data_IF_804523255245
#
_entry.id   IF_804523255245
#
_cell.length_a   1.000
_cell.length_b   1.000
_cell.length_c   1.000
_cell.angle_alpha   90.00
_cell.angle_beta   90.00
_cell.angle_gamma   90.00
#
_symmetry.space_group_name_H-M   'P 1'
#
loop_
_entity.id
_entity.type
_entity.pdbx_description
1 polymer ?
#
# COMPACT_ATOMS: atom_id res chain seq x y z
N UNK A 1 -19.73 11.66 -14.67
CA UNK A 1 -19.52 9.99 -13.93
C UNK A 1 -17.78 10.46 -13.00
N UNK A 2 -17.91 10.09 -11.72
CA UNK A 2 -16.75 10.81 -10.99
C UNK A 2 -15.49 9.92 -12.07
N UNK A 3 -14.86 10.79 -12.61
CA UNK A 3 -13.64 9.74 -13.76
C UNK A 3 -12.79 9.76 -11.81
N UNK A 4 -12.39 8.56 -11.88
CA UNK A 4 -12.13 8.57 -10.59
C UNK A 4 -9.88 8.43 -11.08
N UNK A 5 -9.27 9.41 -10.84
CA UNK A 5 -8.14 9.21 -11.45
C UNK A 5 -7.26 7.99 -11.39
N UNK A 6 -7.51 7.27 -10.79
CA UNK A 6 -6.95 5.54 -10.56
C UNK A 6 -7.16 4.78 -11.88
N UNK A 7 -8.17 5.22 -12.44
CA UNK A 7 -8.68 4.17 -13.98
C UNK A 7 -7.39 4.80 -15.17
N UNK A 8 -7.32 6.37 -14.96
CA UNK A 8 -6.23 6.89 -16.27
C UNK A 8 -5.31 6.84 -15.54
N UNK A 9 -4.78 6.60 -14.64
CA UNK A 9 -3.16 6.57 -14.19
C UNK A 9 -2.52 5.33 -14.00
N UNK A 10 -3.42 4.01 -14.30
CA UNK A 10 -3.49 2.55 -13.38
C UNK A 10 -2.92 2.55 -12.44
N UNK A 11 -3.60 3.24 -11.37
CA UNK A 11 -3.68 3.44 -10.21
C UNK A 11 -2.71 4.37 -9.26
N UNK A 12 -1.79 4.83 -10.35
CA UNK A 12 -0.32 5.82 -9.28
C UNK A 12 -1.02 7.04 -8.89
N UNK A 13 -2.26 7.60 -9.21
CA UNK A 13 -2.88 8.71 -7.88
C UNK A 13 -2.71 7.82 -6.79
N UNK A 14 -3.12 7.12 -6.63
CA UNK A 14 -3.56 6.52 -5.13
C UNK A 14 -2.20 6.06 -4.59
N UNK A 15 -1.30 5.80 -5.46
CA UNK A 15 0.08 5.93 -4.80
C UNK A 15 0.99 7.19 -4.22
N UNK A 16 0.07 7.85 -4.55
CA UNK A 16 0.79 9.67 -4.27
C UNK A 16 0.09 9.65 -2.76
N UNK A 17 -1.16 9.35 -3.10
CA UNK A 17 -2.07 9.74 -1.36
C UNK A 17 -1.52 8.87 -0.35
N UNK A 18 -0.90 7.57 -0.42
CA UNK A 18 -0.55 6.91 0.27
C UNK A 18 1.06 7.24 0.72
N UNK A 19 1.40 7.76 -0.34
CA UNK A 19 2.77 8.53 -0.09
C UNK A 19 3.15 9.58 0.80
N UNK A 20 1.88 10.22 0.62
CA UNK A 20 1.75 11.64 1.79
C UNK A 20 1.26 11.43 3.10
N UNK A 21 1.15 9.94 3.20
CA UNK A 21 -0.14 9.57 4.38
C UNK A 21 1.68 8.64 4.80
N UNK A 22 2.67 8.76 4.30
CA UNK A 22 4.01 7.99 5.24
C UNK A 22 4.00 6.34 5.03
N UNK A 23 3.03 5.96 4.36
CA UNK A 23 2.89 4.67 4.20
C UNK A 23 4.18 3.78 3.24
N UNK A 24 4.77 2.80 3.88
CA UNK A 24 5.91 2.35 3.37
C UNK A 24 6.29 1.70 1.84
N UNK A 25 5.00 0.49 2.05
CA UNK A 25 5.01 -0.19 0.32
C UNK A 25 3.60 -0.10 0.51
N UNK A 26 3.13 -0.37 -1.21
CA UNK A 26 1.72 -0.79 -1.12
C UNK A 26 1.98 -1.78 -2.25
N UNK A 27 0.96 -3.05 -2.43
CA UNK A 27 0.97 -3.86 -3.58
C UNK A 27 0.24 -2.86 -5.11
N UNK A 28 0.55 -3.71 -5.53
CA UNK A 28 -0.04 -2.60 -7.40
C UNK A 28 -0.19 -3.60 -8.06
N UNK A 29 -0.51 -3.64 -9.31
CA UNK A 29 -1.04 -4.09 -10.68
C UNK A 29 -0.82 -3.11 -11.45
N UNK A 30 0.32 -2.30 -11.94
CA UNK A 30 1.17 -1.94 -12.91
C UNK A 30 1.66 -2.07 -14.27
N UNK A 31 1.52 -1.86 -15.15
CA UNK A 31 1.71 -1.71 -16.75
C UNK A 31 3.19 -1.64 -16.56
N UNK A 32 4.41 -2.23 -17.05
CA UNK A 32 5.89 -1.62 -17.28
C UNK A 32 5.59 0.01 -17.36
N UNK A 33 5.07 0.61 -18.46
CA UNK A 33 5.36 1.78 -18.89
C UNK A 33 4.79 2.57 -17.82
N UNK A 34 4.21 2.36 -16.86
CA UNK A 34 3.76 3.35 -15.95
C UNK A 34 4.15 3.23 -14.46
N UNK A 35 5.21 1.73 -14.56
CA UNK A 35 6.53 1.84 -13.08
C UNK A 35 7.40 2.14 -13.66
N UNK A 36 7.91 2.27 -14.93
CA UNK A 36 9.11 3.38 -15.56
C UNK A 36 8.55 5.01 -15.15
N UNK A 37 7.36 5.76 -14.97
CA UNK A 37 6.83 7.05 -14.99
C UNK A 37 7.12 7.04 -13.46
N UNK A 38 6.70 6.29 -12.95
CA UNK A 38 6.29 5.83 -11.25
C UNK A 38 8.55 6.12 -10.75
N UNK A 39 9.03 6.00 -11.30
CA UNK A 39 10.81 5.87 -11.30
C UNK A 39 10.91 7.26 -11.44
N UNK A 40 10.25 7.47 -12.15
CA UNK A 40 10.70 8.96 -12.43
C UNK A 40 10.17 9.99 -11.18
N UNK A 41 9.01 9.26 -10.70
CA UNK A 41 8.42 10.65 -9.94
C UNK A 41 9.01 10.04 -8.09
N UNK A 42 9.80 10.99 -7.35
CA UNK A 42 10.39 10.38 -6.44
C UNK A 42 9.80 10.58 -5.36
N UNK A 43 8.50 9.63 -5.30
CA UNK A 43 8.05 8.72 -3.98
C UNK A 43 9.06 8.05 -3.09
N UNK A 44 8.78 7.96 -1.86
CA UNK A 44 9.13 7.07 -0.74
C UNK A 44 8.57 6.05 -0.49
N UNK A 45 7.08 5.85 -1.05
CA UNK A 45 6.60 4.83 -1.28
C UNK A 45 7.25 3.56 -2.26
N UNK A 46 7.26 2.34 -1.49
CA UNK A 46 7.31 1.51 -3.03
C UNK A 46 6.22 0.38 -3.35
N UNK A 47 6.36 0.58 -4.86
CA UNK A 47 5.01 -0.50 -5.24
C UNK A 47 5.61 -1.71 -5.33
N UNK A 48 4.79 -2.52 -4.42
CA UNK A 48 5.33 -4.18 -4.70
C UNK A 48 4.58 -5.20 -5.77
N UNK A 49 4.72 -5.76 -6.52
CA UNK A 49 4.36 -7.27 -7.38
C UNK A 49 5.30 -7.73 -7.15
N UNK A 50 4.57 -8.86 -8.12
CA UNK A 50 5.41 -10.28 -7.98
C UNK A 50 6.89 -10.66 -8.59
N UNK A 51 7.75 -9.54 -9.53
CA UNK A 51 8.81 -9.53 -9.61
C UNK A 51 9.39 -8.33 -8.61
N UNK A 52 8.74 -6.98 -8.52
CA UNK A 52 9.71 -6.51 -7.71
C UNK A 52 9.17 -6.17 -6.10
N UNK A 53 9.68 -7.14 -5.45
CA UNK A 53 10.31 -6.87 -3.95
C UNK A 53 10.38 -5.88 -3.15
N UNK A 54 9.80 -5.09 -2.30
CA UNK A 54 10.84 -4.54 -1.53
C UNK A 54 11.32 -4.45 -0.05
N UNK A 55 12.68 -4.19 0.11
CA UNK A 55 13.46 -4.60 1.46
C UNK A 55 13.98 -2.75 2.38
N UNK A 56 12.98 -2.91 3.23
CA UNK A 56 13.82 -1.73 4.14
C UNK A 56 14.13 -2.38 5.74
N UNK A 57 16.10 -2.31 5.72
CA UNK A 57 16.77 -2.64 6.45
C UNK A 57 16.26 -4.40 6.87
N UNK A 58 15.50 -4.57 8.19
CA UNK A 58 15.24 -6.19 8.05
C UNK A 58 14.03 -6.78 7.69
N UNK A 59 12.96 -5.82 7.22
CA UNK A 59 11.53 -5.87 6.50
C UNK A 59 11.58 -6.05 4.96
N UNK A 60 10.94 -7.26 4.63
CA UNK A 60 10.92 -7.56 3.09
C UNK A 60 8.84 -7.62 3.00
N UNK A 61 8.93 -6.50 1.64
CA UNK A 61 7.61 -6.60 1.66
C UNK A 61 7.49 -7.26 -0.03
N UNK A 62 6.30 -8.36 0.02
CA UNK A 62 6.76 -9.24 -1.12
C UNK A 62 4.38 -9.31 -1.36
N UNK A 63 4.13 -9.18 -3.07
CA UNK A 63 3.05 -9.47 -2.98
C UNK A 63 2.80 -11.41 -2.85
N UNK A 64 3.59 -12.15 -2.65
CA UNK A 64 3.03 -13.72 -2.32
C UNK A 64 4.25 -14.36 -1.46
N UNK A 65 3.91 -15.03 -0.49
CA UNK A 65 5.54 -15.96 0.09
C UNK A 65 6.20 -16.24 -0.83
N UNK A 66 7.41 -15.81 -0.47
CA UNK A 66 8.70 -16.40 -1.49
C UNK A 66 10.13 -16.38 -0.48
N UNK A 67 10.74 -17.06 -0.84
CA UNK A 67 12.76 -17.19 -0.74
C UNK A 67 12.58 -15.29 -0.17
N UNK A 68 12.56 -15.03 1.05
CA UNK A 68 13.78 -13.87 0.70
C UNK A 68 14.86 -13.79 1.28
N UNK A 69 15.74 -13.23 1.31
CA UNK A 69 16.99 -12.75 2.09
C UNK A 69 17.40 -13.31 3.21
N UNK A 70 18.66 -13.82 3.85
CA UNK A 70 18.70 -14.20 5.22
C UNK A 70 18.92 -12.72 5.95
N UNK A 71 19.31 -11.33 5.42
CA UNK A 71 18.84 -10.34 6.48
C UNK A 71 17.36 -9.82 6.68
N UNK A 72 16.64 -10.77 6.03
CA UNK A 72 15.09 -10.02 6.42
C UNK A 72 14.53 -10.90 7.59
N UNK A 73 14.37 -10.10 8.44
CA UNK A 73 13.83 -11.21 9.84
C UNK A 73 12.20 -11.08 9.64
N UNK A 74 11.23 -9.88 8.82
CA UNK A 74 10.13 -10.31 8.63
C UNK A 74 9.44 -10.07 6.83
N UNK A 75 9.38 -11.15 6.57
CA UNK A 75 8.55 -10.78 4.78
C UNK A 75 6.78 -10.57 5.65
N UNK A 76 6.73 -9.04 5.12
CA UNK A 76 5.46 -8.99 4.95
C UNK A 76 4.40 -9.30 3.68
N UNK A 77 3.89 -10.11 3.70
CA UNK A 77 3.06 -10.46 2.17
C UNK A 77 1.83 -9.89 2.11
N UNK A 78 2.21 -8.96 0.84
CA UNK A 78 0.64 -8.05 0.62
C UNK A 78 -0.53 -8.21 -0.10
N UNK A 79 -0.73 -9.60 -0.57
CA UNK A 79 -1.76 -10.20 -0.87
C UNK A 79 -2.59 -10.44 0.40
N UNK A 80 -3.75 -10.42 0.39
CA UNK A 80 -4.60 -10.48 1.05
C UNK A 80 -5.32 -12.15 1.57
N UNK A 81 -5.37 -12.27 2.68
CA UNK A 81 -5.43 -13.25 2.84
C UNK A 81 -6.80 -13.95 4.02
N UNK A 82 -6.87 -15.21 4.15
CA UNK A 82 -8.79 -15.26 4.83
C UNK A 82 -8.94 -14.61 6.25
N UNK A 83 -7.32 -15.13 6.63
CA UNK A 83 -6.97 -14.92 8.58
C UNK A 83 -5.48 -14.12 8.06
N UNK A 84 -5.15 -13.25 9.48
CA UNK A 84 -3.91 -12.74 9.77
C UNK A 84 -3.00 -13.99 10.12
N UNK A 85 -1.86 -14.39 9.78
CA UNK A 85 -0.79 -15.26 10.79
C UNK A 85 0.68 -15.08 10.05
N UNK A 86 1.43 -15.36 10.82
CA UNK A 86 2.52 -15.23 11.30
C UNK A 86 3.06 -17.06 11.21
N UNK A 87 3.48 -17.17 9.82
CA UNK A 87 4.39 -18.72 9.42
C UNK A 87 6.13 -18.34 9.80
N UNK A 88 6.35 -18.68 10.41
CA UNK A 88 8.63 -18.57 10.60
C UNK A 88 8.27 -16.97 10.76
N UNK A 89 8.64 -16.08 9.60
CA UNK A 89 9.18 -14.64 9.26
C UNK A 89 8.26 -14.35 8.09
N UNK A 90 6.83 -14.89 7.96
CA UNK A 90 6.16 -14.35 6.48
C UNK A 90 4.84 -13.79 7.61
N UNK A 91 4.54 -12.87 7.49
CA UNK A 91 3.63 -12.12 7.86
C UNK A 91 2.68 -11.85 6.77
N UNK A 92 1.25 -13.17 6.77
CA UNK A 92 0.01 -12.33 5.54
C UNK A 92 -0.94 -12.32 6.64
N UNK A 93 -2.19 -10.77 6.05
CA UNK A 93 -2.95 -10.02 6.56
C UNK A 93 -4.18 -10.94 6.18
N UNK A 94 -5.18 -10.76 7.19
CA UNK A 94 -6.36 -11.18 6.92
C UNK A 94 -7.01 -9.86 5.85
N UNK A 95 -7.96 -10.19 4.92
CA UNK A 95 -9.00 -9.50 4.27
C UNK A 95 -9.66 -8.42 5.56
N UNK A 96 -9.56 -7.26 4.52
CA UNK A 96 -10.68 -6.19 5.49
C UNK A 96 -11.20 -5.64 4.62
N UNK A 97 -12.54 -5.75 5.10
CA UNK A 97 -14.25 -5.20 4.19
C UNK A 97 -14.13 -3.98 4.79
N UNK A 98 -14.67 -2.56 3.85
CA UNK A 98 -14.89 -1.19 4.43
C UNK A 98 -16.13 -1.26 5.73
N UNK A 99 -15.85 -1.04 6.36
CA UNK A 99 -15.33 0.48 7.20
C UNK A 99 -14.29 0.19 7.65
N UNK A 100 -14.15 -0.98 8.10
CA UNK A 100 -12.75 -1.14 8.42
C UNK A 100 -11.22 -1.46 8.28
N UNK A 101 -10.25 -0.79 8.86
CA UNK A 101 -8.81 -1.35 8.65
C UNK A 101 -8.68 -2.51 10.15
N UNK A 102 -7.25 -2.84 9.57
CA UNK A 102 -6.37 -3.75 10.53
C UNK A 102 -5.29 -3.71 10.88
N UNK A 103 -5.26 -3.77 12.22
CA UNK A 103 -3.82 -3.60 13.14
C UNK A 103 -3.05 -4.58 13.58
N UNK A 104 -2.28 -5.08 12.95
CA UNK A 104 -0.97 -6.14 13.60
C UNK A 104 -0.01 -5.19 14.32
N UNK A 105 0.04 -5.58 15.36
CA UNK A 105 1.56 -5.29 16.31
C UNK A 105 2.66 -6.43 16.18
N UNK A 106 3.64 -6.50 15.82
CA UNK A 106 4.68 -7.83 15.57
C UNK A 106 5.62 -7.02 16.25
N UNK A 107 6.08 -8.40 17.21
CA UNK A 107 7.99 -8.15 18.15
C UNK A 107 8.81 -8.85 17.12
N UNK A 108 9.84 -8.12 16.76
CA UNK A 108 10.95 -8.59 16.50
C UNK A 108 12.09 -8.41 17.47
N UNK A 109 12.33 -9.91 18.34
CA UNK A 109 13.33 -10.00 19.15
C UNK A 109 14.33 -10.03 18.23
N UNK A 110 15.39 -9.22 19.29
CA UNK A 110 17.38 -9.52 18.32
C UNK A 110 17.52 -10.68 17.76
N UNK A 111 16.93 -11.78 18.64
CA UNK A 111 17.16 -13.19 18.51
C UNK A 111 15.76 -13.66 18.72
N UNK A 112 15.96 -14.97 18.12
CA UNK A 112 14.59 -15.65 17.87
C UNK A 112 13.75 -15.36 16.64
N UNK A 113 12.32 -15.90 16.68
CA UNK A 113 11.59 -15.58 15.68
C UNK A 113 10.24 -14.52 15.97
N UNK A 114 9.98 -13.79 14.81
CA UNK A 114 8.98 -12.57 14.83
C UNK A 114 7.50 -13.39 15.53
N UNK A 115 6.85 -12.78 16.78
CA UNK A 115 5.80 -12.93 16.79
C UNK A 115 4.83 -11.69 17.17
N UNK A 116 3.25 -12.37 16.75
CA UNK A 116 1.68 -11.20 16.58
C UNK A 116 1.91 -10.98 18.23
N UNK A 117 2.00 -9.69 18.68
CA UNK A 117 1.51 -9.51 20.01
C UNK A 117 -0.11 -9.32 19.98
N UNK A 118 -0.30 -8.42 18.50
CA UNK A 118 -1.77 -8.03 18.65
C UNK A 118 -2.44 -8.38 17.15
N UNK A 119 -3.73 -8.68 16.97
CA UNK A 119 -3.85 -8.42 15.44
C UNK A 119 -5.48 -8.12 15.97
N UNK A 120 -5.87 -6.84 15.44
CA UNK A 120 -7.18 -6.49 15.28
C UNK A 120 -7.93 -6.00 14.44
N UNK A 121 -9.30 -6.05 13.82
CA UNK A 121 -10.08 -4.81 13.24
C UNK A 121 -10.79 -3.98 13.72
N UNK A 122 -10.61 -3.15 12.76
CA UNK A 122 -10.96 -1.85 13.59
C UNK A 122 -12.13 -1.06 12.55
N UNK A 123 -13.18 -0.74 13.20
CA UNK A 123 -14.49 -0.09 12.38
C UNK A 123 -14.18 1.11 12.47
N UNK A 124 -13.90 2.08 11.45
CA UNK A 124 -13.84 3.61 11.54
C UNK A 124 -16.01 3.98 11.64
N UNK A 125 -15.66 4.57 12.76
CA UNK A 125 -17.13 5.31 13.38
C UNK A 125 -17.76 6.08 11.94
N UNK A 126 -19.16 6.36 11.45
CA UNK A 126 -19.22 7.06 9.86
C UNK A 126 -19.11 8.49 10.47
N UNK A 127 -19.45 8.81 11.54
CA UNK A 127 -19.30 10.11 11.36
C UNK A 127 -17.32 10.13 12.08
N UNK A 128 -16.58 9.66 11.70
CA UNK A 128 -15.36 10.09 11.93
C UNK A 128 -14.90 11.46 10.96
N UNK A 129 -14.19 11.97 11.36
CA UNK A 129 -13.98 13.37 10.93
C UNK A 129 -12.89 13.33 9.76
N UNK A 130 -12.97 13.40 8.62
CA UNK A 130 -11.77 13.06 7.67
C UNK A 130 -10.57 13.82 8.10
N UNK A 131 -9.65 13.54 7.94
CA UNK A 131 -7.95 13.95 8.25
C UNK A 131 -8.09 14.78 7.20
N UNK A 132 -7.20 15.98 8.23
CA UNK A 132 -7.30 17.74 6.81
C UNK A 132 -6.58 17.21 5.89
N UNK A 133 -5.08 16.72 5.90
CA UNK A 133 -3.91 16.26 5.29
C UNK A 133 -5.08 14.91 4.28
N UNK A 134 -5.20 14.16 4.28
CA UNK A 134 -5.67 13.45 3.68
C UNK A 134 -6.54 13.89 2.60
N UNK A 135 -7.62 14.44 3.02
CA UNK A 135 -8.68 15.26 2.23
C UNK A 135 -7.76 16.08 1.16
N UNK A 136 -7.04 16.93 1.88
CA UNK A 136 -6.37 17.84 0.77
C UNK A 136 -5.76 17.21 -0.40
N UNK A 137 -4.75 16.16 -0.22
CA UNK A 137 -4.01 14.68 -1.04
C UNK A 137 -5.33 14.48 -1.65
N UNK A 138 -6.46 13.89 -1.55
CA UNK A 138 -7.67 13.49 -2.50
C UNK A 138 -7.89 14.34 -3.45
N UNK A 139 -8.37 15.51 -2.70
CA UNK A 139 -8.57 16.78 -3.45
C UNK A 139 -8.34 17.13 -4.36
N UNK A 140 -6.46 17.86 -4.38
CA UNK A 140 -5.75 18.00 -5.46
C UNK A 140 -5.53 17.05 -6.32
N UNK A 141 -5.46 15.53 -6.17
CA UNK A 141 -5.86 14.75 -7.26
C UNK A 141 -6.78 14.22 -7.72
N UNK A 142 -7.92 14.71 -7.33
CA UNK A 142 -9.32 14.84 -7.93
C UNK A 142 -9.27 16.37 -8.85
N UNK A 143 -8.41 17.07 -8.44
CA UNK A 143 -8.80 18.34 -9.46
C UNK A 143 -7.67 18.60 -10.37
N UNK A 144 -6.36 17.62 -10.38
CA UNK A 144 -6.02 17.24 -11.29
C UNK A 144 -6.54 16.71 -12.40
N UNK A 145 -6.97 15.27 -12.07
CA UNK A 145 -7.63 14.53 -12.80
C UNK A 145 -8.72 15.36 -14.06
N UNK A 146 -9.71 16.25 -13.17
CA UNK A 146 -10.47 17.17 -13.72
C UNK A 146 -10.43 17.84 -14.57
N UNK A 147 -8.68 18.56 -14.80
CA UNK A 147 -8.09 19.49 -15.24
C UNK A 147 -7.76 18.43 -16.50
N UNK A 148 -6.71 17.40 -16.60
CA UNK A 148 -6.53 16.46 -17.61
C UNK A 148 -7.69 15.88 -18.78
N UNK A 149 -8.90 15.31 -18.03
CA UNK A 149 -10.08 15.07 -18.72
C UNK A 149 -10.54 16.17 -19.16
N UNK A 150 -10.95 17.50 -19.34
CA UNK A 150 -10.87 19.41 -20.03
C UNK A 150 -9.81 18.87 -21.11
N UNK A 151 -8.94 18.90 -20.62
CA UNK A 151 -7.86 18.87 -22.02
C UNK A 151 -7.72 18.04 -22.84
N UNK A 152 -8.53 16.69 -22.80
CA UNK A 152 -8.36 15.27 -23.95
C UNK A 152 -9.74 15.67 -24.59
N UNK A 153 -10.91 16.64 -23.88
CA UNK A 153 -11.64 16.95 -24.52
C UNK A 153 -11.68 17.85 -25.50
N UNK A 154 -10.60 19.00 -25.44
CA UNK A 154 -10.91 20.39 -26.48
C UNK A 154 -10.11 19.71 -27.62
N UNK A 155 -9.39 18.73 -27.83
CA UNK A 155 -8.65 18.20 -29.06
C UNK A 155 -9.56 16.77 -29.77
#
# INVERSE_FOLDING_TARGET
GDVWHCAETEGRSALLALDAMGFTAARVSLSPASRERLAGNALAIAPVDETHPHYDEILCYTAASTSVPAECRLQIVLSPRVETQLDQNALSLATVTPPNFGLVDVFIPQKGEPVIRAAQQVTVASDTPPNPPIVAAVDFIEAEARYYASQKKAD
#
